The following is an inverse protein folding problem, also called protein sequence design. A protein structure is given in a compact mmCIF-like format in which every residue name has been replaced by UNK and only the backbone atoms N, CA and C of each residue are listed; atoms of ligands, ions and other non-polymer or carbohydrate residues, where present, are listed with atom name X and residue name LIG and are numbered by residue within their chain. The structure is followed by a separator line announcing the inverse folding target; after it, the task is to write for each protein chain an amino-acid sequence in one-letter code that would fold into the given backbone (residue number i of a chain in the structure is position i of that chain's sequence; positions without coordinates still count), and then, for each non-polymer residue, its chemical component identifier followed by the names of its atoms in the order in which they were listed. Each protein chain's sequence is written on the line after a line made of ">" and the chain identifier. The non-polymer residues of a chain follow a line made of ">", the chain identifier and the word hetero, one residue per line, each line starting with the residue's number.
data_IF_647785477578
#
_entry.id   IF_647785477578
#
_cell.length_a   1.000
_cell.length_b   1.000
_cell.length_c   1.000
_cell.angle_alpha   90.00
_cell.angle_beta   90.00
_cell.angle_gamma   90.00
#
_symmetry.space_group_name_H-M   'P 1'
#
loop_
_entity.id
_entity.type
_entity.pdbx_description
1 polymer ?
#
# COMPACT_ATOMS: atom_id res chain seq x y z
N UNK A 1 -50.16 34.20 -2.75
CA UNK A 1 -51.28 33.50 -3.11
C UNK A 1 -51.57 32.26 -2.22
N UNK A 2 -52.43 32.05 -1.27
CA UNK A 2 -52.98 30.53 -0.85
C UNK A 2 -52.04 29.61 -0.88
N UNK A 3 -51.17 29.05 -0.05
CA UNK A 3 -51.65 28.95 1.89
C UNK A 3 -53.07 28.32 2.31
N UNK A 4 -52.83 26.96 2.63
CA UNK A 4 -53.90 25.86 3.18
C UNK A 4 -52.47 25.18 3.96
N UNK A 5 -52.42 24.58 5.39
CA UNK A 5 -53.58 24.52 6.57
C UNK A 5 -54.64 23.77 6.58
N UNK A 6 -55.17 22.94 7.18
CA UNK A 6 -54.86 22.49 8.48
C UNK A 6 -56.06 21.15 8.89
N UNK A 7 -56.11 20.15 9.84
CA UNK A 7 -55.09 20.10 10.99
C UNK A 7 -55.42 18.30 11.29
N UNK A 8 -55.45 17.36 12.22
CA UNK A 8 -54.62 17.59 13.65
C UNK A 8 -55.54 16.42 14.74
N UNK A 9 -54.38 16.10 15.18
CA UNK A 9 -54.98 15.41 16.47
C UNK A 9 -54.68 13.42 16.14
N UNK A 10 -53.60 12.93 17.43
CA UNK A 10 -53.37 12.70 18.16
C UNK A 10 -53.50 11.70 19.13
N UNK A 11 -52.97 10.84 19.54
CA UNK A 11 -52.77 9.97 20.68
C UNK A 11 -54.16 8.29 20.69
N UNK A 12 -53.65 7.43 21.16
CA UNK A 12 -52.50 7.21 22.55
C UNK A 12 -52.35 5.60 22.33
N UNK A 13 -51.27 4.98 22.95
CA UNK A 13 -50.90 3.66 23.56
C UNK A 13 -51.70 2.37 23.30
N UNK A 14 -50.79 1.67 22.86
CA UNK A 14 -50.08 0.37 23.80
C UNK A 14 -49.45 -0.73 23.13
N UNK A 15 -48.81 -1.18 24.23
CA UNK A 15 -47.28 -2.63 24.05
C UNK A 15 -47.80 -3.41 24.83
N UNK A 16 -47.25 -5.08 24.74
CA UNK A 16 -47.11 -5.98 23.88
C UNK A 16 -48.30 -7.31 24.75
N UNK A 17 -48.35 -8.41 24.09
CA UNK A 17 -49.00 -9.84 23.97
C UNK A 17 -48.16 -10.74 23.63
N UNK A 18 -47.77 -11.42 24.79
CA UNK A 18 -46.88 -12.50 24.88
C UNK A 18 -47.60 -13.69 24.70
N UNK A 19 -47.59 -15.11 24.01
CA UNK A 19 -47.98 -16.25 23.91
C UNK A 19 -46.37 -17.45 23.32
N UNK A 20 -45.66 -17.72 23.80
CA UNK A 20 -46.05 -19.25 24.54
C UNK A 20 -46.47 -20.22 23.61
N UNK A 21 -45.50 -21.08 23.03
CA UNK A 21 -45.21 -22.21 23.83
C UNK A 21 -44.28 -23.44 22.84
N UNK A 22 -43.96 -24.72 22.73
CA UNK A 22 -43.19 -25.47 23.80
C UNK A 22 -42.44 -26.79 23.24
N UNK A 23 -41.80 -26.54 24.15
CA UNK A 23 -41.06 -28.19 23.95
C UNK A 23 -40.12 -28.87 22.87
N UNK A 24 -38.92 -29.46 23.10
CA UNK A 24 -38.63 -31.07 22.73
C UNK A 24 -37.14 -31.06 23.69
N UNK A 25 -37.45 -31.95 24.82
CA UNK A 25 -36.37 -32.36 25.96
C UNK A 25 -35.81 -34.25 25.76
N UNK A 26 -34.21 -34.14 25.69
CA UNK A 26 -34.22 -35.18 25.77
C UNK A 26 -32.27 -35.59 25.92
N UNK A 27 -32.34 -35.33 27.33
CA UNK A 27 -31.00 -35.68 28.60
C UNK A 27 -30.48 -37.28 28.55
N UNK A 28 -29.27 -37.99 28.32
CA UNK A 28 -29.05 -38.94 28.74
C UNK A 28 -27.53 -38.80 29.09
N UNK A 29 -26.83 -39.22 30.45
CA UNK A 29 -25.75 -39.29 30.83
C UNK A 29 -24.95 -40.93 31.00
N UNK A 30 -23.84 -41.23 31.15
CA UNK A 30 -23.27 -42.35 31.48
C UNK A 30 -21.56 -42.34 31.77
N UNK A 31 -21.39 -42.09 33.19
CA UNK A 31 -20.36 -42.28 33.60
C UNK A 31 -19.82 -43.91 33.97
N UNK A 32 -18.79 -44.81 34.22
CA UNK A 32 -17.53 -44.08 34.54
C UNK A 32 -16.78 -45.80 34.85
N UNK A 33 -15.28 -45.07 34.43
CA UNK A 33 -14.15 -45.84 35.04
C UNK A 33 -13.51 -47.45 34.35
N UNK A 34 -13.12 -47.81 34.43
CA UNK A 34 -11.48 -47.72 34.85
C UNK A 34 -10.34 -48.75 34.42
N UNK A 35 -8.98 -47.89 34.53
CA UNK A 35 -7.42 -48.50 34.56
C UNK A 35 -6.99 -49.90 33.80
N UNK A 36 -5.99 -49.30 33.30
CA UNK A 36 -4.67 -49.74 33.59
C UNK A 36 -3.76 -50.65 32.58
N UNK A 37 -2.36 -50.75 32.63
CA UNK A 37 -1.36 -51.55 32.37
C UNK A 37 -1.05 -51.63 30.75
N UNK A 38 -0.01 -51.37 30.04
CA UNK A 38 1.38 -51.48 30.27
C UNK A 38 2.61 -51.58 29.79
N UNK A 39 3.70 -50.81 29.55
CA UNK A 39 4.98 -51.22 29.51
C UNK A 39 5.41 -50.81 27.89
N UNK A 40 5.97 -49.74 27.94
CA UNK A 40 7.25 -49.42 27.39
C UNK A 40 7.44 -49.70 25.77
N UNK A 41 8.17 -48.82 25.03
CA UNK A 41 9.48 -48.54 24.18
C UNK A 41 9.83 -47.50 24.01
N UNK A 42 10.96 -47.40 24.43
CA UNK A 42 12.15 -46.39 24.08
C UNK A 42 12.23 -45.53 22.76
N UNK A 43 12.94 -44.23 22.60
CA UNK A 43 14.25 -43.61 21.55
C UNK A 43 12.81 -43.47 20.36
N UNK A 44 12.30 -42.02 20.40
CA UNK A 44 12.05 -41.27 19.35
C UNK A 44 12.10 -39.71 19.55
N UNK A 45 12.95 -39.31 20.74
CA UNK A 45 12.98 -37.59 21.34
C UNK A 45 14.39 -36.85 20.91
N UNK A 46 14.95 -36.39 19.07
CA UNK A 46 15.86 -35.90 19.13
C UNK A 46 15.34 -35.93 17.54
N UNK A 47 14.96 -34.69 17.07
CA UNK A 47 14.52 -33.89 15.75
C UNK A 47 13.51 -33.72 14.88
N UNK A 48 12.81 -32.31 15.43
CA UNK A 48 11.83 -32.13 15.54
C UNK A 48 12.01 -30.32 15.52
N UNK A 49 13.29 -29.79 15.70
CA UNK A 49 13.51 -28.50 15.57
C UNK A 49 14.75 -28.05 14.30
N UNK A 50 14.83 -27.33 13.68
CA UNK A 50 15.78 -26.53 12.90
C UNK A 50 15.17 -26.54 11.41
N UNK A 51 14.01 -26.18 11.11
CA UNK A 51 13.70 -26.17 9.34
C UNK A 51 12.44 -24.86 9.21
N UNK A 52 12.89 -23.86 8.28
CA UNK A 52 11.85 -22.83 8.19
C UNK A 52 12.67 -21.20 8.65
N UNK A 53 13.68 -21.05 9.94
CA UNK A 53 14.65 -19.77 9.61
C UNK A 53 15.19 -19.97 8.32
N UNK A 54 14.48 -18.95 7.59
CA UNK A 54 15.27 -18.30 6.25
C UNK A 54 14.60 -16.95 6.15
N UNK A 55 15.68 -16.38 6.75
CA UNK A 55 15.49 -15.07 7.48
C UNK A 55 15.09 -13.83 6.30
N UNK A 56 14.25 -12.75 6.43
CA UNK A 56 13.89 -11.96 5.77
C UNK A 56 14.30 -10.64 5.68
N UNK A 57 15.51 -10.74 4.09
CA UNK A 57 16.57 -9.91 3.78
C UNK A 57 15.26 -8.92 3.34
N UNK A 58 15.18 -7.82 3.91
CA UNK A 58 14.45 -6.29 3.79
C UNK A 58 13.91 -6.36 2.46
N UNK A 59 12.54 -7.16 2.10
CA UNK A 59 11.93 -6.85 0.85
C UNK A 59 12.32 -5.21 0.70
N UNK A 60 12.90 -4.83 -0.85
CA UNK A 60 12.72 -3.45 -1.45
C UNK A 60 11.33 -3.26 -1.58
N UNK A 61 10.67 -2.11 -1.32
CA UNK A 61 9.09 -1.97 -2.20
C UNK A 61 8.94 -2.99 -2.99
N UNK A 62 7.92 -3.44 -3.24
CA UNK A 62 7.53 -4.32 -4.18
C UNK A 62 6.81 -3.04 -5.27
N UNK A 63 7.71 -2.58 -6.70
CA UNK A 63 7.48 -1.99 -7.78
C UNK A 63 6.14 -2.31 -7.62
N UNK A 64 5.08 -1.45 -7.92
CA UNK A 64 3.89 -1.29 -8.76
C UNK A 64 3.75 -1.92 -10.20
N UNK A 65 4.71 -1.83 -11.17
CA UNK A 65 4.95 -2.57 -12.03
C UNK A 65 5.79 -3.87 -12.48
N UNK A 66 5.60 -4.39 -11.32
CA UNK A 66 5.93 -5.50 -10.80
C UNK A 66 5.40 -7.11 -11.19
N UNK A 67 5.90 -7.70 -12.31
CA UNK A 67 4.58 -9.25 -12.53
C UNK A 67 4.35 -9.67 -11.20
N UNK A 68 4.79 -9.57 -10.14
CA UNK A 68 4.45 -10.68 -8.75
C UNK A 68 3.54 -9.59 -8.06
N UNK A 69 2.85 -8.42 -8.57
CA UNK A 69 1.89 -7.37 -7.88
C UNK A 69 0.28 -7.48 -8.63
N UNK A 70 0.19 -8.47 -9.67
CA UNK A 70 -0.89 -8.35 -10.35
C UNK A 70 -1.43 -9.94 -10.17
N UNK A 71 -2.33 -10.55 -10.14
CA UNK A 71 -2.60 -12.09 -10.53
C UNK A 71 -3.52 -12.55 -11.75
N UNK A 72 -2.44 -13.12 -12.05
CA UNK A 72 -2.58 -13.10 -13.59
C UNK A 72 -2.80 -14.93 -14.28
N UNK A 73 -3.98 -15.56 -13.79
CA UNK A 73 -4.95 -16.95 -14.26
C UNK A 73 -4.14 -16.76 -15.58
N UNK A 74 -3.37 -18.49 -15.54
CA UNK A 74 -2.93 -19.14 -17.11
C UNK A 74 -3.59 -18.88 -17.98
N UNK A 75 -2.86 -17.93 -18.49
CA UNK A 75 -2.85 -17.73 -20.23
C UNK A 75 -1.46 -18.23 -20.79
N UNK A 76 -1.25 -18.89 -21.76
CA UNK A 76 0.06 -20.00 -22.09
C UNK A 76 0.75 -18.95 -22.93
N UNK A 77 0.63 -17.61 -23.27
CA UNK A 77 1.89 -17.25 -24.01
C UNK A 77 2.99 -16.51 -23.09
N UNK A 78 4.34 -16.06 -24.47
CA UNK A 78 5.65 -16.63 -23.43
C UNK A 78 5.37 -14.80 -23.72
N UNK A 79 5.56 -14.27 -22.18
CA UNK A 79 5.89 -13.01 -22.02
C UNK A 79 7.74 -12.16 -22.99
N UNK A 80 7.29 -11.60 -24.19
CA UNK A 80 8.44 -11.08 -25.02
C UNK A 80 9.27 -10.20 -23.84
N UNK A 81 8.94 -9.65 -23.00
CA UNK A 81 10.00 -8.89 -22.06
C UNK A 81 11.03 -9.82 -21.44
N UNK A 82 10.61 -11.27 -21.05
CA UNK A 82 12.02 -12.16 -20.82
C UNK A 82 12.44 -12.45 -22.19
N UNK A 83 12.32 -12.99 -23.44
CA UNK A 83 12.68 -13.45 -24.07
C UNK A 83 13.63 -12.49 -24.81
N UNK A 84 13.07 -10.99 -24.92
CA UNK A 84 13.64 -10.08 -25.44
C UNK A 84 15.27 -9.47 -24.39
N UNK A 85 15.32 -10.06 -22.94
CA UNK A 85 16.60 -10.06 -22.14
C UNK A 85 17.75 -10.74 -22.77
N UNK A 86 17.33 -11.79 -22.89
CA UNK A 86 18.27 -13.51 -23.31
C UNK A 86 18.75 -12.80 -24.85
N UNK A 87 18.39 -12.10 -25.69
CA UNK A 87 19.20 -12.21 -26.53
C UNK A 87 20.03 -10.87 -26.83
N UNK A 88 20.21 -9.90 -25.56
CA UNK A 88 21.26 -9.09 -25.71
C UNK A 88 22.64 -9.44 -25.78
N UNK A 89 23.25 -10.53 -25.66
CA UNK A 89 24.32 -11.30 -25.95
C UNK A 89 24.99 -11.21 -27.60
N UNK A 90 23.66 -11.25 -28.36
CA UNK A 90 23.79 -11.65 -29.64
C UNK A 90 23.92 -10.91 -31.17
N UNK A 91 23.33 -9.16 -30.28
CA UNK A 91 23.00 -8.68 -31.21
C UNK A 91 24.32 -7.39 -31.89
N UNK A 92 25.02 -7.60 -31.21
CA UNK A 92 26.19 -6.48 -31.61
C UNK A 92 27.12 -6.63 -32.62
N UNK A 93 26.68 -7.52 -33.73
CA UNK A 93 27.47 -7.33 -34.98
C UNK A 93 26.50 -7.93 -36.11
N UNK A 94 25.37 -6.96 -36.18
CA UNK A 94 24.91 -7.15 -37.74
C UNK A 94 24.15 -5.31 -37.78
N UNK A 95 24.33 -4.56 -37.04
CA UNK A 95 23.67 -2.96 -37.33
C UNK A 95 24.94 -1.93 -38.08
N UNK A 96 25.10 -3.10 -39.34
CA UNK A 96 26.35 -2.07 -40.73
C UNK A 96 25.47 -2.33 -41.70
N UNK A 97 23.85 -1.92 -41.81
CA UNK A 97 23.49 -1.31 -43.50
C UNK A 97 22.75 -0.47 -43.69
N UNK A 98 22.89 -0.11 -44.43
CA UNK A 98 22.53 1.81 -44.79
C UNK A 98 20.90 1.90 -44.25
N UNK A 99 21.28 2.49 -43.20
CA UNK A 99 20.11 3.68 -42.54
C UNK A 99 20.65 5.25 -42.17
N UNK A 100 20.65 6.67 -42.64
CA UNK A 100 20.66 7.45 -41.84
C UNK A 100 19.81 7.79 -40.94
N UNK A 101 20.47 8.29 -40.02
CA UNK A 101 19.92 7.51 -38.50
C UNK A 101 19.32 8.82 -38.27
N UNK A 102 18.35 8.39 -37.52
CA UNK A 102 17.04 9.41 -37.42
C UNK A 102 17.06 10.74 -37.12
N UNK A 103 16.51 11.72 -37.44
CA UNK A 103 16.22 13.36 -36.77
C UNK A 103 15.17 13.04 -35.58
N UNK A 104 14.97 13.93 -34.55
CA UNK A 104 14.58 13.67 -33.10
C UNK A 104 13.02 13.20 -33.43
N UNK A 105 12.61 14.45 -34.50
CA UNK A 105 11.18 14.34 -34.84
C UNK A 105 10.38 13.51 -35.46
N UNK A 106 11.99 12.47 -36.21
CA UNK A 106 11.12 11.15 -37.04
C UNK A 106 11.01 10.29 -36.00
N UNK A 107 11.99 10.29 -35.49
CA UNK A 107 12.07 9.23 -34.31
C UNK A 107 11.33 8.99 -33.13
N UNK A 108 10.48 10.33 -33.17
CA UNK A 108 10.06 10.73 -32.04
C UNK A 108 8.18 9.99 -32.01
N UNK A 109 7.92 10.64 -33.23
CA UNK A 109 6.62 9.96 -33.91
C UNK A 109 6.65 8.36 -33.83
N UNK A 110 8.01 7.61 -34.08
CA UNK A 110 7.56 6.09 -34.01
C UNK A 110 7.36 5.68 -32.68
N UNK A 111 8.27 6.24 -31.42
CA UNK A 111 7.84 6.28 -30.28
C UNK A 111 6.43 6.68 -29.84
N UNK A 112 6.05 8.04 -29.64
CA UNK A 112 4.79 8.50 -29.55
C UNK A 112 3.80 7.38 -30.48
N UNK A 113 3.58 6.96 -31.50
CA UNK A 113 2.76 6.35 -32.24
C UNK A 113 2.85 4.65 -31.47
N UNK A 114 4.08 4.07 -30.79
CA UNK A 114 4.15 2.94 -29.92
C UNK A 114 3.36 3.49 -28.78
N UNK A 115 3.23 4.40 -27.51
CA UNK A 115 2.49 5.08 -26.75
C UNK A 115 0.91 5.10 -27.04
N UNK A 116 0.91 6.01 -28.03
CA UNK A 116 -0.90 6.06 -28.39
C UNK A 116 -0.93 5.01 -28.80
N UNK A 117 -0.42 3.74 -29.11
CA UNK A 117 -1.14 2.81 -29.51
C UNK A 117 -1.50 1.82 -28.08
N UNK A 118 -0.58 1.90 -27.35
CA UNK A 118 -0.54 1.06 -25.83
C UNK A 118 -1.46 1.71 -25.22
N UNK A 119 -1.81 3.08 -25.26
CA UNK A 119 -2.79 3.85 -24.56
C UNK A 119 -4.20 3.62 -24.59
N UNK A 120 -4.77 2.57 -25.74
CA UNK A 120 -6.13 2.12 -25.79
C UNK A 120 -5.83 0.74 -24.44
N UNK A 121 -4.90 0.25 -24.26
CA UNK A 121 -5.21 -0.38 -22.51
C UNK A 121 -5.70 -0.28 -21.65
N UNK A 122 -5.59 0.77 -21.83
CA UNK A 122 -6.38 2.00 -20.64
C UNK A 122 -8.49 1.67 -20.49
N UNK A 123 -8.76 1.45 -21.72
CA UNK A 123 -10.27 1.19 -22.11
C UNK A 123 -10.64 -0.69 -21.98
N UNK A 124 -9.53 -1.35 -22.57
CA UNK A 124 -9.83 -2.62 -22.58
C UNK A 124 -8.14 -3.25 -22.85
N UNK A 125 -8.46 -3.73 -21.86
CA UNK A 125 -6.79 -4.39 -21.45
C UNK A 125 -6.20 -5.39 -22.30
N UNK A 126 -7.00 -5.93 -22.80
CA UNK A 126 -6.52 -6.79 -24.44
C UNK A 126 -6.00 -6.00 -25.46
N UNK A 127 -6.81 -4.78 -25.77
CA UNK A 127 -6.56 -3.73 -26.53
C UNK A 127 -5.13 -2.94 -26.87
N UNK A 128 -4.98 -2.53 -27.67
CA UNK A 128 -3.47 -1.82 -28.23
C UNK A 128 -2.30 -2.64 -27.67
N UNK A 129 -2.34 -4.02 -27.07
CA UNK A 129 -0.95 -4.95 -26.99
C UNK A 129 0.04 -4.44 -28.02
N UNK A 130 1.29 -4.19 -27.91
CA UNK A 130 2.16 -4.03 -29.25
C UNK A 130 2.70 -5.50 -29.64
N UNK A 131 2.63 -5.77 -30.91
CA UNK A 131 3.41 -6.97 -30.92
C UNK A 131 4.69 -7.24 -31.02
N UNK A 132 5.36 -8.32 -30.82
CA UNK A 132 6.83 -7.99 -31.10
C UNK A 132 7.57 -7.24 -31.55
N UNK A 133 7.02 -7.75 -33.31
CA UNK A 133 7.92 -6.67 -33.97
C UNK A 133 8.22 -5.12 -34.12
N UNK A 134 6.74 -4.63 -33.05
CA UNK A 134 6.21 -3.33 -33.06
C UNK A 134 6.94 -2.97 -31.69
N UNK A 135 6.52 -3.78 -30.86
CA UNK A 135 7.87 -3.84 -29.72
C UNK A 135 9.71 -3.40 -29.71
N UNK A 136 9.85 -3.96 -30.46
CA UNK A 136 10.79 -3.92 -30.94
C UNK A 136 11.37 -3.01 -31.86
N UNK A 137 10.93 -2.40 -32.74
CA UNK A 137 11.26 -1.06 -33.57
C UNK A 137 10.66 0.17 -32.90
N UNK A 138 10.14 -0.01 -32.07
CA UNK A 138 9.90 1.06 -30.55
C UNK A 138 11.18 1.04 -29.87
N UNK A 139 11.56 0.25 -29.46
CA UNK A 139 13.03 -0.29 -28.59
C UNK A 139 13.99 0.28 -29.19
N UNK A 140 14.02 -0.31 -30.74
CA UNK A 140 15.89 -0.02 -31.55
C UNK A 140 15.67 1.24 -32.29
N UNK A 141 14.63 2.23 -32.31
CA UNK A 141 14.22 3.98 -31.92
C UNK A 141 15.23 4.13 -31.26
N UNK A 142 14.48 4.15 -29.87
CA UNK A 142 15.00 4.50 -28.90
C UNK A 142 16.16 4.46 -28.64
N UNK A 143 16.91 3.56 -28.50
CA UNK A 143 18.43 2.83 -28.42
C UNK A 143 19.20 3.94 -29.38
N UNK A 144 18.51 3.81 -30.76
CA UNK A 144 19.46 4.81 -32.27
C UNK A 144 19.66 5.85 -31.22
N UNK A 145 18.39 7.16 -31.00
CA UNK A 145 18.32 7.54 -30.64
C UNK A 145 18.80 7.93 -29.84
N UNK A 146 19.32 7.49 -28.56
CA UNK A 146 20.22 7.37 -27.37
C UNK A 146 21.21 7.55 -27.51
N UNK A 147 21.96 6.50 -28.14
CA UNK A 147 23.11 6.30 -29.01
C UNK A 147 23.92 7.52 -29.74
N UNK A 148 23.48 7.93 -30.55
CA UNK A 148 23.32 9.28 -31.69
C UNK A 148 23.47 10.45 -30.83
N UNK A 149 22.97 11.08 -29.79
CA UNK A 149 22.72 12.21 -28.99
C UNK A 149 22.81 12.22 -28.37
N UNK A 150 23.09 12.49 -26.75
CA UNK A 150 23.57 12.61 -25.41
C UNK A 150 21.64 13.62 -24.84
N UNK A 151 21.37 14.68 -25.58
CA UNK A 151 20.30 15.47 -25.65
C UNK A 151 18.87 14.93 -26.43
N UNK A 152 19.11 14.08 -27.07
CA UNK A 152 17.89 13.24 -27.10
C UNK A 152 17.04 12.45 -25.95
N UNK A 153 18.39 11.45 -25.06
CA UNK A 153 18.02 10.81 -23.95
C UNK A 153 16.93 12.18 -23.00
N UNK A 154 17.30 12.93 -22.60
CA UNK A 154 16.56 14.25 -21.98
C UNK A 154 15.40 14.76 -22.84
N UNK A 155 15.46 14.52 -24.49
CA UNK A 155 13.89 15.63 -24.68
C UNK A 155 13.14 13.86 -24.94
N UNK A 156 13.64 12.67 -25.22
CA UNK A 156 12.97 11.64 -24.90
C UNK A 156 12.18 11.26 -23.66
N UNK A 157 12.76 12.08 -22.30
CA UNK A 157 12.37 11.40 -21.02
C UNK A 157 11.21 12.48 -20.99
N UNK A 158 11.48 14.03 -21.53
CA UNK A 158 10.55 14.93 -21.48
C UNK A 158 9.22 14.56 -21.89
N UNK A 159 9.53 14.41 -23.38
CA UNK A 159 8.32 13.80 -24.27
C UNK A 159 7.24 12.22 -23.35
N UNK A 160 8.20 11.25 -22.85
CA UNK A 160 7.86 10.58 -21.96
C UNK A 160 6.34 11.28 -20.72
N UNK A 161 7.31 11.65 -19.99
CA UNK A 161 6.52 12.43 -18.92
C UNK A 161 5.09 13.01 -19.61
N UNK A 162 4.96 13.85 -20.85
CA UNK A 162 4.30 14.78 -21.18
C UNK A 162 2.88 13.79 -22.21
N UNK A 163 3.63 12.51 -22.74
CA UNK A 163 2.44 12.08 -23.73
C UNK A 163 1.57 11.10 -22.52
N UNK A 164 2.42 10.28 -21.10
CA UNK A 164 1.77 9.90 -20.42
C UNK A 164 0.52 10.61 -19.90
N UNK A 165 0.81 11.82 -19.26
CA UNK A 165 0.33 12.98 -18.44
C UNK A 165 -1.08 13.32 -19.85
N UNK A 166 -0.67 13.33 -20.85
CA UNK A 166 -1.89 13.43 -21.98
C UNK A 166 -2.98 11.77 -22.39
N UNK A 167 -2.15 11.02 -21.97
CA UNK A 167 -3.30 9.64 -22.16
C UNK A 167 -3.60 9.48 -21.10
N UNK A 168 -3.31 10.34 -19.58
CA UNK A 168 -4.06 10.43 -18.47
C UNK A 168 -5.35 11.38 -18.26
N UNK A 169 -4.72 12.53 -19.14
CA UNK A 169 -5.92 13.41 -19.27
C UNK A 169 -7.17 13.10 -20.01
N UNK A 170 -6.62 12.72 -21.51
CA UNK A 170 -7.76 12.15 -22.19
C UNK A 170 -8.61 10.57 -22.00
N UNK A 171 -7.72 9.57 -21.39
CA UNK A 171 -8.41 8.33 -21.12
C UNK A 171 -8.87 8.20 -19.62
N UNK A 172 -8.33 8.57 -18.83
CA UNK A 172 -8.26 8.19 -17.16
C UNK A 172 -9.38 8.88 -16.99
N UNK A 173 -8.89 10.61 -16.95
CA UNK A 173 -10.21 11.57 -16.12
C UNK A 173 -11.58 11.24 -16.50
N UNK A 174 -11.85 11.28 -18.31
CA UNK A 174 -13.40 11.11 -18.06
C UNK A 174 -14.14 9.98 -17.56
N UNK A 175 -13.02 8.64 -17.60
CA UNK A 175 -13.92 7.57 -16.58
C UNK A 175 -14.12 7.43 -15.39
N UNK A 176 -13.57 8.82 -14.29
CA UNK A 176 -13.33 9.21 -12.95
C UNK A 176 -14.44 10.16 -12.91
N UNK A 177 -14.80 11.27 -13.93
CA UNK A 177 -15.87 12.10 -13.73
C UNK A 177 -17.00 11.31 -13.32
N UNK A 178 -18.07 12.31 -12.87
CA UNK A 178 -18.99 11.89 -12.34
C UNK A 178 -19.48 10.46 -11.53
N UNK A 179 -18.46 9.65 -11.23
CA UNK A 179 -17.99 8.93 -10.41
C UNK A 179 -17.80 9.30 -8.58
N UNK A 180 -18.92 8.58 -7.77
CA UNK A 180 -18.90 8.06 -6.58
C UNK A 180 -18.21 7.33 -6.01
N UNK A 181 -17.89 7.56 -4.49
CA UNK A 181 -18.01 6.24 -3.53
C UNK A 181 -17.22 5.56 -3.93
N UNK A 182 -17.97 3.97 -3.75
CA UNK A 182 -17.10 2.40 -4.16
C UNK A 182 -17.27 2.62 -5.86
N UNK A 183 -17.92 3.07 -6.36
CA UNK A 183 -17.79 3.18 -7.78
C UNK A 183 -17.03 3.85 -8.21
N UNK A 184 -16.48 5.16 -7.90
CA UNK A 184 -15.09 5.58 -8.14
C UNK A 184 -14.29 5.33 -8.06
N UNK A 185 -13.89 4.37 -6.33
CA UNK A 185 -13.00 3.87 -6.32
C UNK A 185 -12.78 2.04 -6.99
N UNK A 186 -13.65 1.67 -7.42
CA UNK A 186 -13.12 0.42 -8.31
C UNK A 186 -12.85 0.73 -9.52
N UNK A 187 -13.35 2.24 -10.65
CA UNK A 187 -12.53 2.56 -11.87
C UNK A 187 -11.08 2.96 -11.29
N UNK A 188 -10.91 3.83 -10.27
CA UNK A 188 -9.64 4.17 -10.24
C UNK A 188 -8.57 2.74 -10.21
N UNK A 189 -8.88 1.92 -9.22
CA UNK A 189 -8.12 0.81 -9.42
C UNK A 189 -8.46 0.44 -10.55
N UNK A 190 -9.10 0.39 -11.46
CA UNK A 190 -9.03 -0.73 -12.92
C UNK A 190 -8.27 0.03 -13.55
N UNK A 191 -8.29 1.38 -13.87
CA UNK A 191 -7.21 2.54 -14.61
C UNK A 191 -5.98 2.50 -14.67
N UNK A 192 -6.06 2.16 -12.73
CA UNK A 192 -4.43 2.14 -11.99
C UNK A 192 -3.67 1.02 -13.00
N UNK A 193 -4.54 -0.18 -12.76
CA UNK A 193 -4.16 -1.54 -13.22
C UNK A 193 -3.89 -1.64 -14.51
N UNK A 194 -5.19 -0.71 -15.28
CA UNK A 194 -4.29 -0.58 -17.24
C UNK A 194 -3.33 0.11 -17.40
N UNK A 195 -3.74 1.15 -16.44
CA UNK A 195 -2.14 2.37 -17.21
C UNK A 195 -0.56 1.26 -16.67
N UNK A 196 -0.60 0.51 -15.08
CA UNK A 196 0.36 -0.47 -14.88
C UNK A 196 0.45 -1.76 -16.20
N UNK A 197 -0.41 -2.02 -17.04
CA UNK A 197 0.00 -2.79 -18.05
C UNK A 197 0.63 -2.33 -19.44
N UNK A 198 -0.14 -0.86 -19.55
CA UNK A 198 0.84 0.34 -20.76
C UNK A 198 1.99 0.08 -20.45
N UNK A 199 2.07 0.74 -19.07
CA UNK A 199 3.62 1.14 -18.73
C UNK A 199 4.30 -0.19 -18.92
N UNK A 200 4.21 -1.42 -18.75
CA UNK A 200 5.04 -2.39 -18.70
C UNK A 200 5.54 -2.38 -20.06
N UNK A 201 5.26 -2.09 -21.02
CA UNK A 201 5.37 -1.92 -22.49
C UNK A 201 5.89 -0.85 -22.72
N UNK A 202 5.77 0.19 -22.47
CA UNK A 202 6.19 1.98 -22.60
C UNK A 202 7.85 2.08 -22.03
N UNK A 203 7.80 1.81 -20.87
CA UNK A 203 8.97 2.09 -20.25
C UNK A 203 9.98 0.49 -20.42
N UNK A 204 9.12 -0.21 -21.19
CA UNK A 204 10.17 -1.42 -22.12
C UNK A 204 10.95 -0.47 -23.27
N UNK A 205 10.02 0.08 -23.88
CA UNK A 205 11.12 0.80 -25.42
C UNK A 205 12.37 1.62 -24.54
N UNK A 206 11.93 2.74 -23.68
CA UNK A 206 12.86 3.62 -22.95
C UNK A 206 13.72 3.32 -22.16
N UNK A 207 14.07 1.76 -22.54
CA UNK A 207 15.09 0.64 -20.79
C UNK A 207 16.61 1.06 -20.93
N UNK A 208 16.69 1.83 -22.12
CA UNK A 208 18.33 2.66 -22.33
C UNK A 208 18.47 3.38 -21.58
N UNK A 209 17.34 4.10 -22.27
CA UNK A 209 17.36 6.00 -21.71
C UNK A 209 17.16 6.07 -19.91
N UNK A 210 16.40 4.76 -19.66
CA UNK A 210 16.35 4.59 -17.87
C UNK A 210 17.69 3.64 -17.29
N UNK A 211 18.44 3.12 -18.54
CA UNK A 211 19.63 2.29 -17.36
C UNK A 211 20.94 3.25 -17.01
N UNK A 212 20.89 4.18 -18.74
CA UNK A 212 22.07 4.97 -18.96
C UNK A 212 22.01 6.25 -18.59
N UNK A 213 21.06 6.97 -18.70
CA UNK A 213 20.93 8.37 -18.63
C UNK A 213 19.97 9.47 -17.17
N UNK A 214 19.02 8.19 -17.04
CA UNK A 214 18.39 8.90 -15.91
C UNK A 214 19.25 8.20 -14.24
N UNK A 215 19.70 6.69 -14.44
CA UNK A 215 20.67 6.46 -13.47
C UNK A 215 21.85 7.53 -13.64
N UNK A 216 22.51 7.76 -14.42
CA UNK A 216 23.50 8.99 -14.64
C UNK A 216 23.56 10.76 -13.73
N UNK A 217 22.39 10.65 -14.40
CA UNK A 217 21.60 11.98 -14.17
C UNK A 217 21.12 12.03 -12.50
N UNK A 218 20.67 10.97 -12.18
CA UNK A 218 19.80 11.00 -10.68
C UNK A 218 18.51 11.58 -10.83
N UNK A 219 18.04 10.70 -11.59
CA UNK A 219 16.41 11.14 -12.80
C UNK A 219 15.63 10.43 -12.07
N UNK A 220 14.15 10.43 -11.80
CA UNK A 220 13.08 9.43 -10.93
C UNK A 220 13.25 8.54 -12.38
N UNK A 221 13.34 6.89 -12.11
CA UNK A 221 12.84 6.36 -12.74
C UNK A 221 11.62 6.62 -13.96
N UNK A 222 11.51 5.53 -15.14
CA UNK A 222 10.44 5.37 -15.58
C UNK A 222 8.76 5.31 -15.11
N UNK A 223 9.41 4.42 -14.26
CA UNK A 223 8.06 3.74 -12.96
C UNK A 223 7.70 4.87 -12.42
N UNK A 224 8.80 6.00 -11.42
CA UNK A 224 7.92 6.70 -10.65
C UNK A 224 7.95 7.92 -11.63
N UNK A 225 8.52 7.87 -12.94
CA UNK A 225 7.61 9.17 -13.66
C UNK A 225 6.15 8.80 -14.07
N UNK A 226 6.00 7.88 -14.51
CA UNK A 226 4.49 7.28 -14.75
C UNK A 226 3.77 7.46 -13.72
N UNK A 227 4.41 6.83 -12.20
CA UNK A 227 3.28 6.41 -11.44
C UNK A 227 2.81 8.32 -11.04
N UNK A 228 3.72 9.15 -10.93
CA UNK A 228 3.68 10.64 -11.30
C UNK A 228 2.70 11.36 -12.35
N UNK A 229 3.28 11.03 -13.93
CA UNK A 229 2.20 11.52 -14.19
C UNK A 229 1.32 11.06 -14.36
N UNK A 230 0.44 10.03 -13.63
CA UNK A 230 -1.16 9.33 -13.48
C UNK A 230 -1.41 10.30 -11.80
N UNK A 231 -0.33 9.88 -11.00
CA UNK A 231 -1.04 10.51 -9.55
C UNK A 231 -1.23 11.98 -9.55
N UNK A 232 -0.31 12.68 -10.04
CA UNK A 232 -0.04 14.39 -10.00
C UNK A 232 -1.81 15.32 -11.12
N UNK A 233 -1.91 14.22 -11.52
CA UNK A 233 -3.05 14.30 -12.53
C UNK A 233 -4.28 14.54 -11.92
N UNK A 234 -4.39 12.83 -11.41
CA UNK A 234 -5.68 12.30 -10.97
C UNK A 234 -5.69 13.13 -9.52
N UNK A 235 -4.72 13.41 -8.43
CA UNK A 235 -4.74 14.31 -7.58
C UNK A 235 -5.61 15.48 -7.51
N UNK A 236 -4.75 16.27 -8.80
CA UNK A 236 -5.64 17.68 -9.05
C UNK A 236 -6.75 17.53 -9.30
N UNK A 237 -7.64 16.78 -9.80
CA UNK A 237 -8.89 16.59 -9.92
C UNK A 237 -9.59 16.43 -8.56
N UNK A 238 -9.39 15.14 -8.01
CA UNK A 238 -9.97 14.07 -7.28
C UNK A 238 -9.46 13.96 -5.87
N UNK A 239 -8.63 14.84 -5.11
CA UNK A 239 -7.61 15.21 -4.35
C UNK A 239 -8.80 14.07 -3.22
N UNK A 240 -9.85 14.50 -2.72
CA UNK A 240 -10.65 14.51 -1.49
C UNK A 240 -11.10 13.59 -1.60
N UNK A 241 -11.84 12.77 -2.91
CA UNK A 241 -12.08 11.58 -3.19
C UNK A 241 -11.30 10.40 -2.55
N UNK A 242 -10.10 10.50 -3.52
CA UNK A 242 -9.24 9.56 -3.12
C UNK A 242 -9.14 9.63 -1.72
N UNK A 243 -8.44 10.50 -1.08
CA UNK A 243 -8.31 10.90 0.19
C UNK A 243 -9.06 10.43 1.52
N UNK A 244 -10.18 10.33 0.95
CA UNK A 244 -11.79 10.22 1.95
C UNK A 244 -11.76 8.40 1.46
N UNK A 245 -11.48 7.97 0.39
CA UNK A 245 -11.23 6.38 0.47
C UNK A 245 -10.33 6.07 0.99
N UNK A 246 -9.11 6.08 0.44
CA UNK A 246 -7.87 5.54 0.95
C UNK A 246 -8.28 5.61 2.42
N UNK A 247 -8.32 6.82 3.14
CA UNK A 247 -8.61 6.49 4.83
C UNK A 247 -9.72 5.96 5.52
N UNK A 248 -10.35 5.74 4.57
CA UNK A 248 -11.98 5.27 4.95
C UNK A 248 -11.70 3.58 5.12
N UNK A 249 -10.32 2.88 4.23
CA UNK A 249 -10.15 1.95 4.11
C UNK A 249 -9.22 1.29 5.17
N UNK A 250 -8.42 2.34 5.23
CA UNK A 250 -7.16 2.38 6.43
C UNK A 250 -7.74 2.41 7.50
N UNK A 251 -9.06 3.01 7.97
CA UNK A 251 -9.71 3.05 9.23
C UNK A 251 -10.74 1.55 9.60
N UNK A 252 -11.05 1.29 8.39
CA UNK A 252 -11.51 -0.31 8.71
C UNK A 252 -10.89 -1.41 8.53
N UNK A 253 -9.41 -1.16 8.57
CA UNK A 253 -8.35 -2.12 8.41
C UNK A 253 -8.28 -2.49 9.97
N UNK A 254 -7.79 -1.12 10.46
CA UNK A 254 -7.78 -0.88 11.81
C UNK A 254 -8.72 -1.36 12.89
N UNK A 255 -10.57 -1.26 12.25
CA UNK A 255 -11.56 -1.59 13.08
C UNK A 255 -11.72 -3.36 12.80
N UNK A 256 -10.59 -3.95 12.25
CA UNK A 256 -10.61 -4.87 12.15
C UNK A 256 -11.67 -6.25 10.44
N UNK A 257 -12.38 -4.67 10.08
CA UNK A 257 -13.16 -5.17 8.80
C UNK A 257 -12.39 -5.79 7.94
N UNK A 258 -13.26 -6.68 6.69
CA UNK A 258 -12.50 -6.92 5.53
C UNK A 258 -12.46 -6.12 4.75
N UNK A 259 -10.94 -5.66 4.45
CA UNK A 259 -10.68 -4.73 3.24
C UNK A 259 -10.09 -5.39 2.19
N UNK A 260 -10.10 -5.36 0.90
CA UNK A 260 -9.33 -5.71 -0.07
C UNK A 260 -7.89 -4.81 0.13
N UNK A 261 -6.96 -5.30 0.83
CA UNK A 261 -5.46 -5.26 1.07
C UNK A 261 -4.90 -5.11 -0.12
N UNK A 262 -5.03 -5.86 -1.33
CA UNK A 262 -4.36 -5.81 -2.70
C UNK A 262 -4.83 -3.97 -3.78
N UNK A 263 -6.20 -3.62 -3.56
CA UNK A 263 -6.48 -2.40 -4.24
C UNK A 263 -5.79 -1.53 -3.22
N UNK A 264 -6.06 -1.58 -2.20
CA UNK A 264 -5.35 -0.47 -1.04
C UNK A 264 -3.88 -0.39 -0.86
N UNK A 265 -3.45 -1.13 -0.84
CA UNK A 265 -1.63 -1.38 -1.00
C UNK A 265 -1.28 -0.99 -2.28
N UNK A 266 -2.22 -1.64 -3.55
CA UNK A 266 -2.07 -1.26 -5.19
C UNK A 266 -1.62 0.28 -5.17
N UNK A 267 -2.70 1.15 -4.79
CA UNK A 267 -2.80 2.74 -4.92
C UNK A 267 -1.96 3.12 -3.65
N UNK A 268 -1.65 2.85 -3.04
CA UNK A 268 -0.93 3.75 -1.21
C UNK A 268 0.95 3.21 -2.14
N UNK A 269 0.49 2.14 -2.44
CA UNK A 269 2.54 1.99 -3.13
C UNK A 269 2.67 3.07 -4.45
N UNK A 270 1.60 2.87 -5.13
CA UNK A 270 1.53 3.76 -6.44
C UNK A 270 1.83 5.47 -6.54
N UNK A 271 1.23 5.88 -5.13
CA UNK A 271 1.30 7.32 -4.54
C UNK A 271 2.79 7.17 -3.96
N UNK A 272 3.25 6.32 -3.23
CA UNK A 272 4.82 6.20 -3.19
C UNK A 272 5.74 6.21 -3.88
N UNK A 273 5.30 5.81 -5.43
CA UNK A 273 6.35 6.07 -5.74
C UNK A 273 6.29 7.75 -6.86
N UNK A 274 5.18 8.18 -6.42
CA UNK A 274 4.20 9.98 -7.12
C UNK A 274 4.91 10.93 -6.19
N UNK A 275 5.28 12.25 -7.10
CA UNK A 275 5.22 13.35 -6.50
C UNK A 275 4.44 13.56 -5.49
N UNK A 276 3.20 13.33 -4.96
CA UNK A 276 1.67 13.78 -4.02
C UNK A 276 2.27 12.68 -3.37
N UNK A 277 3.43 11.57 -2.50
CA UNK A 277 3.30 10.69 -1.70
C UNK A 277 3.26 11.91 -0.36
N UNK A 278 3.69 13.14 -0.31
CA UNK A 278 3.83 13.90 0.80
C UNK A 278 2.75 14.51 1.18
N UNK A 279 1.57 14.69 0.19
CA UNK A 279 0.43 15.12 1.07
C UNK A 279 -0.63 13.93 1.68
N UNK A 280 -0.54 12.64 1.13
CA UNK A 280 -1.20 11.25 1.45
C UNK A 280 -0.21 11.26 2.35
N UNK A 281 1.07 11.11 2.89
CA UNK A 281 1.25 11.15 4.37
C UNK A 281 0.89 11.87 5.57
N UNK A 282 0.92 13.21 5.01
CA UNK A 282 0.09 14.03 6.05
C UNK A 282 -0.93 14.02 5.97
N UNK A 283 -2.18 13.49 5.10
CA UNK A 283 -3.67 13.00 5.65
C UNK A 283 -3.46 11.81 6.59
N UNK A 284 -2.69 10.97 6.20
CA UNK A 284 -2.71 9.58 7.10
C UNK A 284 -1.82 10.00 8.36
N UNK A 285 -1.24 10.74 8.71
CA UNK A 285 -0.44 10.98 9.98
C UNK A 285 -1.47 12.00 10.85
N UNK A 286 -2.18 12.74 10.07
CA UNK A 286 -3.36 13.69 11.03
C UNK A 286 -4.78 12.82 11.05
N UNK A 287 -5.11 11.45 10.42
CA UNK A 287 -6.31 10.71 10.35
C UNK A 287 -5.55 10.02 11.22
N UNK A 288 -4.79 9.39 11.65
CA UNK A 288 -4.11 8.14 12.89
C UNK A 288 -4.55 8.51 14.10
N UNK A 289 -3.58 10.59 14.07
CA UNK A 289 -3.77 11.00 15.32
C UNK A 289 -5.60 10.91 16.08
N UNK A 290 -6.23 11.76 14.97
CA UNK A 290 -7.73 11.84 14.98
C UNK A 290 -8.34 10.56 15.40
N UNK A 291 -8.14 9.41 14.36
CA UNK A 291 -8.58 8.22 14.85
C UNK A 291 -8.54 7.41 16.56
N UNK A 292 -6.50 7.97 17.09
CA UNK A 292 -6.61 7.19 18.12
C UNK A 292 -7.16 8.03 19.34
N UNK A 293 -7.43 9.45 19.02
CA UNK A 293 -7.92 10.34 20.47
C UNK A 293 -9.72 10.13 20.04
N UNK A 294 -10.10 9.37 19.40
CA UNK A 294 -11.38 8.77 19.71
C UNK A 294 -11.52 7.14 20.33
N UNK A 295 -10.61 6.07 19.52
CA UNK A 295 -10.25 5.07 20.34
C UNK A 295 -9.34 5.09 21.95
N UNK A 296 -9.10 6.00 22.38
CA UNK A 296 -8.45 6.16 23.28
C UNK A 296 -9.90 6.68 24.72
N UNK A 297 -10.74 7.27 24.29
CA UNK A 297 -11.75 7.64 25.00
C UNK A 297 -12.80 6.69 24.85
N UNK A 298 -12.98 5.27 24.42
CA UNK A 298 -13.69 4.43 24.28
C UNK A 298 -13.12 3.81 25.25
N UNK A 299 -11.48 3.29 24.44
CA UNK A 299 -10.88 2.26 25.80
C UNK A 299 -10.59 2.85 26.89
N UNK A 300 -10.11 3.65 27.67
CA UNK A 300 -10.36 4.20 28.87
C UNK A 300 -11.06 4.00 29.74
N UNK A 301 -12.70 3.54 29.26
CA UNK A 301 -13.93 2.99 29.57
C UNK A 301 -14.34 1.98 30.03
N UNK A 302 -13.56 0.93 28.79
CA UNK A 302 -13.73 -0.16 28.56
C UNK A 302 -12.90 -1.17 29.30
N UNK A 303 -11.41 -0.84 29.58
CA UNK A 303 -10.24 -1.52 29.94
C UNK A 303 -9.61 -0.98 31.12
N UNK A 304 -9.40 -1.71 32.43
CA UNK A 304 -8.57 -2.04 33.66
C UNK A 304 -7.30 -1.14 32.88
N UNK A 305 -6.69 -0.69 33.73
CA UNK A 305 -5.44 -0.03 33.59
C UNK A 305 -4.50 -0.74 32.94
N UNK A 306 -3.96 -1.92 33.32
CA UNK A 306 -3.33 -3.03 32.85
C UNK A 306 -3.13 -3.28 31.46
N UNK A 307 -4.61 -3.85 31.22
CA UNK A 307 -4.93 -4.34 29.90
C UNK A 307 -5.28 -2.90 29.29
N UNK A 308 -5.12 -1.87 29.44
CA UNK A 308 -5.47 -0.76 28.05
C UNK A 308 -3.77 -0.53 27.97
N UNK A 309 -3.25 -0.55 28.73
CA UNK A 309 -1.72 0.06 28.52
C UNK A 309 -1.13 -0.94 27.80
N UNK A 310 -1.20 -2.27 27.92
CA UNK A 310 -1.11 -3.64 27.29
C UNK A 310 -1.79 -3.12 25.73
N UNK A 311 -2.89 -2.75 25.91
CA UNK A 311 -3.59 -2.73 24.35
C UNK A 311 -3.09 -1.15 23.50
N UNK A 312 -2.32 -0.03 24.62
CA UNK A 312 -1.38 0.93 23.83
C UNK A 312 -0.25 0.12 23.36
N UNK A 313 0.30 -0.81 23.93
CA UNK A 313 1.69 -1.55 23.32
C UNK A 313 1.74 -2.38 22.13
N UNK A 314 0.32 -3.12 22.12
CA UNK A 314 -0.53 -3.93 20.63
C UNK A 314 -0.11 -3.04 20.18
N UNK A 315 -0.78 -2.09 20.26
CA UNK A 315 -1.49 -0.55 19.23
C UNK A 315 -0.12 -0.21 18.44
N UNK A 316 0.53 -0.01 19.21
CA UNK A 316 2.18 0.83 18.99
C UNK A 316 2.82 -0.07 17.60
N UNK A 317 3.06 -1.78 18.19
CA UNK A 317 3.16 -2.75 17.26
C UNK A 317 2.86 -2.67 16.18
N UNK A 318 1.81 -2.54 16.27
CA UNK A 318 0.60 -2.74 14.64
C UNK A 318 0.72 -1.65 13.95
N UNK A 319 0.81 -0.15 14.44
CA UNK A 319 0.69 0.77 13.60
C UNK A 319 1.95 1.26 12.79
N UNK A 320 3.68 0.76 13.78
CA UNK A 320 4.14 0.82 13.15
C UNK A 320 4.35 -0.13 11.70
N UNK A 321 3.65 -1.46 12.07
CA UNK A 321 4.06 -1.85 10.78
C UNK A 321 3.14 -1.47 9.79
N UNK A 322 1.96 -0.97 9.88
CA UNK A 322 0.85 -0.17 8.85
C UNK A 322 1.39 1.08 8.35
N UNK A 323 2.18 1.70 9.03
CA UNK A 323 2.39 2.94 8.89
C UNK A 323 4.05 2.61 7.48
N UNK A 324 4.92 1.86 8.25
CA UNK A 324 5.96 1.01 7.01
C UNK A 324 5.37 0.75 5.10
N UNK A 325 4.21 -0.04 5.71
CA UNK A 325 3.95 -0.85 4.81
C UNK A 325 2.89 0.75 3.79
N UNK A 326 2.02 1.03 4.35
CA UNK A 326 0.80 2.15 3.73
C UNK A 326 2.39 3.57 3.07
N UNK A 327 3.13 3.85 3.89
CA UNK A 327 3.95 4.98 3.41
C UNK A 327 5.17 4.92 2.80
N UNK A 328 5.60 3.52 2.66
CA UNK A 328 6.87 2.66 1.95
C UNK A 328 8.22 3.74 3.00
N UNK A 329 7.82 3.83 4.13
CA UNK A 329 9.32 5.22 5.17
C UNK A 329 10.11 3.79 5.71
N UNK A 330 10.75 4.26 6.67
CA UNK A 330 11.74 3.24 7.54
C UNK A 330 11.08 2.91 8.70
N UNK A 331 11.86 1.67 9.39
CA UNK A 331 11.41 1.81 10.58
C UNK A 331 11.25 2.63 11.54
N UNK A 332 12.09 3.55 11.95
CA UNK A 332 12.83 4.58 12.50
C UNK A 332 11.52 5.45 12.26
N UNK A 333 11.49 6.48 11.45
CA UNK A 333 10.74 7.32 11.01
C UNK A 333 9.58 6.43 11.19
N UNK A 334 8.84 5.51 10.90
CA UNK A 334 7.01 4.87 11.49
C UNK A 334 7.10 4.64 12.75
N UNK A 335 8.23 4.51 13.35
CA UNK A 335 8.22 4.76 15.00
C UNK A 335 8.24 6.15 16.03
N UNK A 336 8.95 7.02 15.16
CA UNK A 336 8.69 8.29 15.26
C UNK A 336 7.04 9.06 15.15
N UNK A 337 6.87 8.55 13.87
CA UNK A 337 5.36 9.05 13.71
C UNK A 337 4.66 8.16 14.55
N UNK A 338 4.34 7.06 15.40
CA UNK A 338 3.96 6.02 16.20
C UNK A 338 3.61 6.90 17.20
N UNK A 339 4.96 7.32 17.84
CA UNK A 339 4.85 7.75 18.94
C UNK A 339 4.14 9.54 18.83
N UNK A 340 4.57 10.19 17.62
CA UNK A 340 3.55 11.03 17.74
C UNK A 340 2.12 10.97 17.55
N UNK A 341 1.56 10.16 16.88
CA UNK A 341 0.33 9.95 16.49
C UNK A 341 -0.67 9.10 17.30
N UNK A 342 0.24 8.16 17.64
CA UNK A 342 -0.90 7.11 18.36
C UNK A 342 -0.51 7.46 20.15
N UNK A 343 0.72 6.92 20.19
CA UNK A 343 0.96 7.36 21.77
C UNK A 343 0.62 8.27 22.42
N UNK A 344 1.01 9.68 22.04
CA UNK A 344 0.76 10.90 22.46
C UNK A 344 -1.17 10.68 22.65
N UNK A 345 -1.88 10.41 22.12
CA UNK A 345 -3.61 10.86 22.21
C UNK A 345 -3.86 9.58 23.21
N UNK A 346 -3.36 8.41 23.34
CA UNK A 346 -3.73 7.82 23.90
C UNK A 346 -3.38 7.99 25.17
N UNK A 347 -2.15 8.60 25.20
CA UNK A 347 -1.75 8.55 27.04
C UNK A 347 -1.74 9.96 27.53
N UNK A 348 -2.28 11.00 26.75
CA UNK A 348 -2.89 12.11 27.07
C UNK A 348 -4.26 12.22 27.46
N UNK A 349 -5.03 10.66 26.83
CA UNK A 349 -6.43 10.76 27.45
C UNK A 349 -6.72 9.80 28.78
N UNK A 350 -5.05 8.89 29.10
CA UNK A 350 -5.11 8.33 30.33
C UNK A 350 -4.90 9.74 31.59
N UNK A 351 -3.86 11.00 31.43
CA UNK A 351 -3.40 11.86 32.09
C UNK A 351 -4.00 12.56 32.90
N UNK A 352 -5.62 12.79 31.57
CA UNK A 352 -6.84 13.68 31.65
C UNK A 352 -7.68 12.68 32.44
N UNK A 353 -7.78 11.45 32.42
CA UNK A 353 -8.48 10.33 33.34
C UNK A 353 -7.87 10.31 35.03
N UNK A 354 -6.56 9.79 34.80
CA UNK A 354 -5.90 10.16 36.05
C UNK A 354 -6.10 11.36 36.80
N UNK A 355 -5.77 12.40 36.45
CA UNK A 355 -6.34 14.14 36.66
C UNK A 355 -7.65 13.75 37.35
N UNK A 356 -8.77 13.59 36.81
CA UNK A 356 -10.36 13.46 36.72
C UNK A 356 -10.25 12.60 38.20
N UNK A 357 -10.03 11.32 37.97
CA UNK A 357 -10.07 10.71 39.25
C UNK A 357 -9.15 10.56 40.45
N UNK A 358 -8.13 11.47 40.51
CA UNK A 358 -7.37 11.68 41.57
C UNK A 358 -7.81 13.15 42.42
N UNK A 359 -9.04 13.62 41.84
CA UNK A 359 -9.84 14.96 42.38
C UNK A 359 -10.45 13.93 43.82
N UNK A 360 -11.04 12.49 43.72
CA UNK A 360 -11.79 11.64 44.22
C UNK A 360 -10.86 11.23 45.21
N UNK A 361 -9.36 10.38 45.06
CA UNK A 361 -8.92 9.53 46.06
C UNK A 361 -7.38 9.42 45.91
N UNK A 362 -6.76 9.26 47.36
CA UNK A 362 -5.24 9.46 46.95
C UNK A 362 -4.49 8.25 47.04
N UNK A 363 -5.17 7.54 47.14
CA UNK A 363 -4.56 6.07 47.42
C UNK A 363 -4.07 5.49 46.68
N UNK A 364 -4.15 5.42 44.80
CA UNK A 364 -3.85 5.50 43.74
C UNK A 364 -2.59 5.89 42.97
N UNK A 365 -1.19 6.60 43.67
CA UNK A 365 -0.40 7.02 42.97
C UNK A 365 0.89 6.61 42.99
N UNK A 366 1.37 5.65 43.99
CA UNK A 366 2.86 5.07 43.85
C UNK A 366 3.17 3.30 42.50
N UNK A 367 1.76 2.48 42.66
CA UNK A 367 2.03 1.36 41.54
C UNK A 367 1.68 2.27 40.25
N UNK A 368 1.21 3.44 40.17
CA UNK A 368 0.57 3.79 38.56
C UNK A 368 1.74 4.43 38.29
N UNK A 369 3.04 5.04 39.27
CA UNK A 369 4.25 5.08 38.94
C UNK A 369 5.29 4.42 37.98
N UNK A 370 4.94 3.30 38.74
CA UNK A 370 6.06 2.24 38.19
C UNK A 370 5.80 1.87 37.22
N UNK A 371 4.48 1.43 36.33
CA UNK A 371 4.12 0.65 35.42
C UNK A 371 3.98 2.07 34.31
N UNK A 372 3.87 3.69 34.86
CA UNK A 372 4.13 4.83 33.69
C UNK A 372 5.60 4.74 33.60
N UNK A 373 6.88 4.79 34.26
CA UNK A 373 7.69 4.69 34.00
C UNK A 373 8.18 3.58 33.01
N UNK A 374 8.13 1.98 33.71
CA UNK A 374 7.84 1.13 32.78
C UNK A 374 7.24 0.77 31.19
N UNK A 375 6.34 1.61 30.88
CA UNK A 375 6.01 1.60 29.89
C UNK A 375 6.66 3.01 29.00
N UNK A 376 7.08 3.78 29.47
CA UNK A 376 7.86 4.77 28.80
C UNK A 376 9.08 4.47 28.35
N UNK A 377 9.98 3.57 29.51
CA UNK A 377 10.91 2.58 29.01
C UNK A 377 10.70 1.52 27.93
N UNK A 378 9.82 0.73 28.27
CA UNK A 378 9.45 -0.01 27.01
C UNK A 378 9.60 0.48 25.48
N UNK A 379 8.42 1.79 25.72
CA UNK A 379 8.41 2.54 24.30
C UNK A 379 9.78 3.01 23.83
N UNK A 380 10.61 3.42 25.00
CA UNK A 380 12.51 3.90 24.33
C UNK A 380 12.96 2.72 23.75
N UNK A 381 12.47 1.56 24.09
CA UNK A 381 13.17 -0.11 24.18
C UNK A 381 12.65 -0.08 22.95
N UNK A 382 11.55 -0.36 22.45
CA UNK A 382 11.17 -0.54 20.58
C UNK A 382 11.80 0.64 19.86
N UNK A 383 12.30 1.65 20.01
CA UNK A 383 13.12 2.57 19.61
C UNK A 383 14.72 2.45 19.31
N UNK A 384 14.98 1.32 20.39
CA UNK A 384 16.34 1.43 20.28
C UNK A 384 16.98 -0.21 19.86
N UNK A 385 16.22 -1.18 20.08
CA UNK A 385 16.30 -2.62 19.61
C UNK A 385 16.10 -2.80 18.94
N UNK A 386 15.60 -2.28 17.56
CA UNK A 386 15.62 -2.05 16.21
C UNK A 386 16.55 -1.72 15.64
N UNK A 387 17.68 -0.49 16.52
CA UNK A 387 18.74 0.10 16.46
C UNK A 387 20.01 -0.65 16.23
N UNK A 388 20.28 -2.59 17.12
CA UNK A 388 21.18 -2.52 17.69
C UNK A 388 22.20 -3.84 16.61
N UNK A 389 21.12 -4.26 15.90
CA UNK A 389 21.06 -5.07 14.74
C UNK A 389 22.46 -4.97 13.46
N UNK A 390 22.65 -3.81 13.27
CA UNK A 390 23.34 -3.65 12.36
C UNK A 390 24.70 -2.62 12.95
N UNK A 391 24.73 -3.27 14.48
CA UNK A 391 26.15 -2.43 14.84
C UNK A 391 27.17 -3.87 15.53
N UNK A 392 27.00 -5.22 14.96
CA UNK A 392 28.37 -6.30 14.95
C UNK A 392 29.05 -7.25 13.87
N UNK A 393 29.79 -6.67 13.13
CA UNK A 393 30.11 -7.60 11.89
C UNK A 393 31.88 -6.41 11.48
N UNK A 394 32.78 -6.86 11.48
CA UNK A 394 34.04 -6.44 10.64
C UNK A 394 34.72 -5.23 11.36
N UNK A 395 35.13 -5.28 12.28
CA UNK A 395 36.35 -5.07 13.06
C UNK A 395 37.47 -6.20 12.63
N UNK A 396 38.12 -6.63 11.28
CA UNK A 396 39.24 -6.99 11.28
C UNK A 396 40.07 -6.94 10.54
N UNK A 397 41.32 -6.72 10.78
CA UNK A 397 42.63 -6.04 9.74
C UNK A 397 42.94 -6.87 8.15
N UNK A 398 43.07 -6.29 7.57
CA UNK A 398 44.43 -6.30 6.17
C UNK A 398 43.59 -5.30 4.83
#
# INVERSE_FOLDING_TARGET
>A
MHAWLELGGERDSDEPLIISESFAAGRAAGRVRDRASGRGRVNAAARATNAEERGTRGRKPLNPFSPAALDYSRSGDQDPILTGVSLLGSLQDQSSKNGRAPQFEDGWKVLEQGILKCSKILEDSTAGKPTFTEYMNCYDCAYQMAVQKNHYCQEMYNGYKATLADCVHAMVLPHLMHKRDDCFWRELVKMWSNYCVMIRFVAGYFAYVGRCFLALRKLPSLEDTAATSFFALVFSYFHDEISGALLMLIRQERDGCNVDMDHLMGIMRAICHSEVKLIMKSAVIQDTYVYYSRKSLEWIVQYPLPDYLAKVQETMEKETKRLIQYLCISEEESSDLCLKTVNTPLMQTYENYKRKKCIGDQVMSETYKTVEEELLARCSRLAIESGSDNLSSSYMEK
#
